data_IF_205719653510
#
_entry.id   IF_205719653510
#
_cell.length_a   1.000
_cell.length_b   1.000
_cell.length_c   1.000
_cell.angle_alpha   90.00
_cell.angle_beta   90.00
_cell.angle_gamma   90.00
#
_symmetry.space_group_name_H-M   'P 1'
#
loop_
_entity.id
_entity.type
_entity.pdbx_description
1 polymer ?
#
# COMPACT_ATOMS: atom_id res chain seq x y z
N UNK A 1 -13.90 4.75 -0.68
CA UNK A 1 -12.33 4.57 -0.78
C UNK A 1 -12.09 5.51 -2.12
N UNK A 2 -12.20 6.67 -2.40
CA UNK A 2 -11.44 7.60 -3.42
C UNK A 2 -9.81 7.71 -2.58
N UNK A 3 -8.92 8.20 -3.33
CA UNK A 3 -8.05 8.43 -3.33
C UNK A 3 -7.32 9.68 -2.26
N UNK A 4 -8.55 11.13 -1.99
CA UNK A 4 -8.26 11.90 -1.44
C UNK A 4 -8.59 11.60 0.10
N UNK A 5 -9.85 9.93 0.08
CA UNK A 5 -10.16 9.82 1.27
C UNK A 5 -9.32 8.86 2.33
N UNK A 6 -8.32 8.11 1.21
CA UNK A 6 -7.17 7.08 1.93
C UNK A 6 -5.85 8.27 2.36
N UNK A 7 -5.80 9.40 1.54
CA UNK A 7 -4.63 10.47 2.10
C UNK A 7 -5.12 11.10 3.23
N UNK A 8 -6.23 11.17 3.68
CA UNK A 8 -6.74 12.07 4.71
C UNK A 8 -6.83 10.71 5.74
N UNK A 9 -7.47 9.69 6.01
CA UNK A 9 -7.03 8.94 6.91
C UNK A 9 -5.53 8.55 7.44
N UNK A 10 -4.57 8.64 6.58
CA UNK A 10 -2.81 8.32 6.98
C UNK A 10 -2.34 9.52 7.05
N UNK A 11 -2.73 10.93 7.11
CA UNK A 11 -2.55 12.37 7.64
C UNK A 11 -3.44 12.48 9.24
N UNK A 12 -4.38 11.71 9.32
CA UNK A 12 -5.28 11.78 10.38
C UNK A 12 -4.68 11.12 11.55
N UNK A 13 -3.96 9.69 11.17
CA UNK A 13 -3.84 9.10 12.57
C UNK A 13 -2.57 7.92 12.11
N UNK A 14 -1.87 8.27 13.50
CA UNK A 14 -0.23 7.76 13.62
C UNK A 14 -0.73 6.20 13.58
N UNK A 15 -1.49 5.55 14.08
CA UNK A 15 -1.41 4.39 14.52
C UNK A 15 -2.41 3.49 14.01
N UNK A 16 -2.42 3.17 12.44
CA UNK A 16 -2.97 2.61 11.08
C UNK A 16 -2.26 1.26 11.43
N UNK A 17 -3.20 0.63 11.24
CA UNK A 17 -3.10 -1.12 11.20
C UNK A 17 -2.68 -1.57 10.21
N UNK A 18 -1.68 -2.50 10.17
CA UNK A 18 -0.82 -3.10 9.01
C UNK A 18 -1.91 -3.40 7.54
N UNK A 19 -3.16 -4.12 8.35
CA UNK A 19 -4.07 -5.01 7.52
C UNK A 19 -4.91 -3.61 6.67
N UNK A 20 -4.56 -2.42 7.54
CA UNK A 20 -5.40 -1.24 6.47
C UNK A 20 -4.47 -0.62 5.56
N UNK A 21 -3.61 -0.53 5.68
CA UNK A 21 -2.58 -0.11 5.32
C UNK A 21 -2.53 -1.25 4.04
N UNK A 22 -2.22 -2.44 3.96
CA UNK A 22 -2.00 -3.25 3.12
C UNK A 22 -3.63 -3.53 2.01
N UNK A 23 -4.77 -3.18 2.98
CA UNK A 23 -5.80 -3.24 1.81
C UNK A 23 -5.96 -1.70 1.01
N UNK A 24 -5.13 -0.43 1.47
CA UNK A 24 -4.85 0.68 0.74
C UNK A 24 -4.16 0.68 -0.51
N UNK A 25 -2.80 -0.39 -0.08
CA UNK A 25 -1.96 -0.77 -1.42
C UNK A 25 -2.32 -1.53 -2.86
N UNK A 26 -3.27 -2.89 -1.78
CA UNK A 26 -3.78 -3.88 -2.64
C UNK A 26 -4.66 -2.66 -3.55
N UNK A 27 -5.74 -1.73 -3.02
CA UNK A 27 -6.97 -1.04 -4.26
C UNK A 27 -5.78 -0.41 -4.89
N UNK A 28 -4.82 0.57 -4.65
CA UNK A 28 -4.79 1.21 -5.91
C UNK A 28 -2.80 0.76 -6.63
N UNK A 29 -2.32 0.42 -6.08
CA UNK A 29 -1.24 -0.22 -6.82
C UNK A 29 -1.26 -1.97 -7.37
N UNK A 30 -2.41 -2.80 -6.64
CA UNK A 30 -2.97 -4.06 -6.83
C UNK A 30 -2.02 -5.24 -6.16
N UNK A 31 -2.48 -6.45 -6.05
CA UNK A 31 -1.51 -7.68 -5.57
C UNK A 31 -0.72 -7.85 -5.25
N UNK A 32 0.10 -7.40 -3.99
CA UNK A 32 1.71 -7.65 -4.26
C UNK A 32 2.01 -9.36 -4.66
N UNK A 33 2.86 -9.02 -5.35
CA UNK A 33 3.71 -10.32 -6.08
C UNK A 33 4.13 -11.38 -5.01
N UNK A 34 4.10 -11.10 -3.79
CA UNK A 34 4.48 -12.08 -2.62
C UNK A 34 3.68 -12.28 -1.61
N UNK A 35 2.47 -13.38 -1.02
CA UNK A 35 1.69 -13.60 -0.22
C UNK A 35 2.66 -14.48 0.60
N UNK A 36 3.20 -14.45 1.65
CA UNK A 36 3.61 -15.47 2.49
C UNK A 36 4.89 -15.42 3.41
N UNK A 37 6.02 -13.88 3.21
CA UNK A 37 6.67 -13.01 3.87
C UNK A 37 6.17 -12.10 4.40
N UNK A 38 7.19 -11.80 5.66
CA UNK A 38 6.69 -10.05 5.90
C UNK A 38 6.81 -8.86 4.92
N UNK A 39 7.06 -8.87 3.81
CA UNK A 39 7.69 -7.99 2.73
C UNK A 39 6.63 -8.54 2.12
N UNK A 40 5.92 -7.09 1.70
CA UNK A 40 4.63 -7.10 0.36
C UNK A 40 5.69 -5.70 -0.89
N UNK A 41 5.80 -6.56 -1.40
CA UNK A 41 6.33 -5.70 -2.65
C UNK A 41 5.46 -5.46 -3.56
N UNK A 42 4.78 -4.49 -4.02
CA UNK A 42 3.66 -3.54 -5.26
C UNK A 42 4.39 -3.10 -6.30
N UNK A 43 3.91 -3.49 -7.17
CA UNK A 43 4.33 -3.43 -8.49
C UNK A 43 3.89 -1.86 -8.82
N UNK A 44 4.48 -0.80 -9.31
CA UNK A 44 3.80 0.62 -9.70
C UNK A 44 3.97 1.24 -11.03
N UNK A 45 3.38 2.05 -11.51
CA UNK A 45 3.42 2.53 -12.96
C UNK A 45 4.28 3.19 -13.57
N UNK A 46 5.10 4.19 -12.15
CA UNK A 46 6.11 5.09 -12.92
C UNK A 46 7.85 4.22 -13.49
N UNK A 47 8.06 4.61 -14.35
CA UNK A 47 9.36 4.30 -15.15
C UNK A 47 10.46 4.39 -14.20
N UNK A 48 11.05 3.43 -14.24
CA UNK A 48 12.32 2.85 -13.44
C UNK A 48 12.08 1.54 -12.59
N UNK A 49 11.34 0.41 -12.88
CA UNK A 49 11.10 -0.22 -11.65
C UNK A 49 11.22 -0.20 -10.32
N UNK A 50 10.42 1.17 -10.00
CA UNK A 50 9.92 1.41 -8.72
C UNK A 50 9.96 0.51 -7.98
N UNK A 51 9.57 -0.07 -6.59
CA UNK A 51 8.42 -0.97 -5.57
C UNK A 51 8.15 -0.33 -4.50
N UNK A 52 6.99 -0.47 -4.13
CA UNK A 52 7.03 0.00 -2.65
C UNK A 52 7.11 -1.48 -1.82
N UNK A 53 7.49 -1.15 -0.69
CA UNK A 53 7.78 -2.57 -0.02
C UNK A 53 6.95 -2.17 1.40
N UNK A 54 5.67 -3.05 1.99
CA UNK A 54 5.18 -2.87 2.21
C UNK A 54 5.69 -3.75 3.65
N UNK A 55 6.14 -3.33 4.66
CA UNK A 55 6.70 -4.54 6.20
C UNK A 55 6.39 -4.05 7.22
#
# INVERSE_FOLDING_TARGET
MDIDEALKELESETNIRFARLLNITEKFFGFPKNKGTSHYPFKTPWEGKPRINLQ
#
